data_IF_442829198884
#
_entry.id   IF_442829198884
#
_cell.length_a   1.000
_cell.length_b   1.000
_cell.length_c   1.000
_cell.angle_alpha   90.00
_cell.angle_beta   90.00
_cell.angle_gamma   90.00
#
_symmetry.space_group_name_H-M   'P 1'
#
loop_
_entity.id
_entity.type
_entity.pdbx_description
1 polymer ?
#
# COMPACT_ATOMS: atom_id res chain seq x y z
N UNK A 1 -17.89 1.74 -29.42
CA UNK A 1 -17.53 2.69 -28.81
C UNK A 1 -16.92 1.56 -27.79
N UNK A 2 -15.84 1.47 -27.30
CA UNK A 2 -14.78 1.46 -26.12
C UNK A 2 -14.95 1.61 -24.88
N UNK A 3 -16.12 0.08 -24.30
CA UNK A 3 -16.98 0.35 -22.60
C UNK A 3 -15.30 0.09 -22.23
N UNK A 4 -14.57 0.94 -21.59
CA UNK A 4 -13.62 1.07 -20.68
C UNK A 4 -14.39 1.13 -19.16
N UNK A 5 -14.46 -0.12 -18.68
CA UNK A 5 -14.83 -0.14 -17.30
C UNK A 5 -14.44 0.84 -16.28
N UNK A 6 -15.30 1.81 -15.53
CA UNK A 6 -14.99 2.60 -14.68
C UNK A 6 -14.72 1.80 -13.71
N UNK A 7 -13.53 1.40 -13.35
CA UNK A 7 -13.50 0.66 -12.17
C UNK A 7 -13.02 1.40 -10.78
N UNK A 8 -14.39 2.08 -9.87
CA UNK A 8 -13.99 2.28 -8.65
C UNK A 8 -13.93 1.63 -7.38
N UNK A 9 -12.06 2.13 -6.57
CA UNK A 9 -12.34 1.85 -5.79
C UNK A 9 -12.18 2.54 -4.56
N UNK A 10 -13.12 2.28 -3.63
CA UNK A 10 -13.31 3.69 -2.22
C UNK A 10 -12.30 2.91 -1.18
N UNK A 11 -11.72 3.91 -0.49
CA UNK A 11 -11.30 3.29 1.05
C UNK A 11 -11.56 4.11 1.90
N UNK A 12 -12.40 3.58 3.01
CA UNK A 12 -12.66 4.85 3.79
C UNK A 12 -11.59 4.60 4.83
N UNK A 13 -11.42 6.03 5.72
CA UNK A 13 -10.59 5.60 6.78
C UNK A 13 -11.12 6.31 8.46
N UNK A 14 -11.50 5.53 9.21
CA UNK A 14 -12.14 5.24 10.62
C UNK A 14 -10.73 5.82 11.46
N UNK A 15 -10.16 5.82 11.47
CA UNK A 15 -8.42 6.12 12.32
C UNK A 15 -8.57 7.14 12.21
N UNK A 16 -7.98 7.37 13.37
CA UNK A 16 -7.95 9.17 13.95
C UNK A 16 -6.41 10.07 13.25
N UNK A 17 -6.00 9.12 12.04
CA UNK A 17 -4.51 9.25 11.65
C UNK A 17 -4.77 8.92 10.22
N UNK A 18 -3.54 10.12 9.28
CA UNK A 18 -3.99 9.55 7.86
C UNK A 18 -3.39 7.92 7.58
N UNK A 19 -4.16 7.43 5.96
CA UNK A 19 -3.87 5.92 5.54
C UNK A 19 -3.50 6.56 4.23
N UNK A 20 -2.65 5.32 3.72
CA UNK A 20 -1.52 6.02 2.62
C UNK A 20 -1.94 4.56 1.53
N UNK A 21 -2.72 4.70 1.04
CA UNK A 21 -2.99 3.79 -0.06
C UNK A 21 -2.27 3.23 -1.39
N UNK A 22 -1.85 2.41 -1.93
CA UNK A 22 -0.87 1.95 -2.97
C UNK A 22 -1.77 1.33 -3.85
N UNK A 23 -2.05 1.71 -5.11
CA UNK A 23 -3.36 0.25 -5.30
C UNK A 23 -2.18 -0.22 -6.51
N UNK A 24 -2.00 -1.30 -6.29
CA UNK A 24 -1.00 -2.38 -7.03
C UNK A 24 -1.80 -3.20 -8.59
N UNK A 25 -1.14 -2.72 -9.89
CA UNK A 25 -1.79 -3.73 -10.57
C UNK A 25 -0.51 -4.80 -11.37
N UNK A 26 0.37 -4.80 -10.87
CA UNK A 26 1.34 -5.17 -11.12
C UNK A 26 2.50 -4.97 -12.00
N UNK A 27 3.43 -3.84 -11.62
CA UNK A 27 4.02 -3.25 -12.51
C UNK A 27 5.37 -2.64 -11.76
N UNK A 28 6.41 -3.72 -11.95
CA UNK A 28 8.07 -3.25 -11.32
C UNK A 28 8.82 -1.94 -11.64
N UNK A 29 8.11 -1.23 -12.41
CA UNK A 29 8.57 0.64 -12.16
C UNK A 29 7.77 1.09 -11.38
N UNK A 30 6.97 1.01 -10.79
CA UNK A 30 6.77 2.10 -9.63
C UNK A 30 7.30 1.91 -8.04
N UNK A 31 7.84 0.10 -7.84
CA UNK A 31 8.76 -0.40 -7.07
C UNK A 31 10.28 0.54 -7.70
N UNK A 32 10.81 0.33 -8.92
CA UNK A 32 11.94 1.30 -9.24
C UNK A 32 11.95 2.57 -9.12
N UNK A 33 10.86 2.84 -8.77
CA UNK A 33 10.68 4.55 -8.62
C UNK A 33 10.97 4.43 -7.11
N UNK A 34 10.61 3.87 -6.35
CA UNK A 34 10.77 3.91 -4.87
C UNK A 34 12.36 3.27 -4.61
N UNK A 35 12.54 2.19 -5.44
CA UNK A 35 14.25 2.01 -5.13
C UNK A 35 14.91 2.90 -5.50
N UNK A 36 14.88 3.73 -6.93
CA UNK A 36 15.74 4.39 -7.46
C UNK A 36 15.73 5.73 -6.59
N UNK A 37 14.97 5.99 -5.86
CA UNK A 37 15.16 7.39 -5.17
C UNK A 37 15.67 7.03 -3.76
N UNK A 38 16.02 5.78 -3.62
CA UNK A 38 16.48 5.17 -2.26
C UNK A 38 17.73 4.73 -2.52
N UNK A 39 18.81 4.87 -3.09
CA UNK A 39 20.10 4.51 -2.96
C UNK A 39 20.38 3.50 -1.57
N UNK A 40 19.85 3.94 -0.37
CA UNK A 40 20.24 3.67 0.71
C UNK A 40 19.54 2.23 1.21
N UNK A 41 18.78 1.76 0.69
CA UNK A 41 17.36 0.37 0.32
C UNK A 41 18.49 -0.59 0.58
N UNK A 42 19.80 -0.46 -0.40
CA UNK A 42 20.01 -2.15 -0.45
C UNK A 42 21.33 -2.04 0.47
N UNK A 43 21.67 -1.13 0.92
CA UNK A 43 22.59 -1.71 2.58
C UNK A 43 21.46 -1.37 3.40
N UNK A 44 20.29 -0.85 3.78
CA UNK A 44 19.32 -0.52 4.51
C UNK A 44 18.18 -2.15 5.04
N UNK A 45 18.17 -2.55 3.59
CA UNK A 45 18.09 -4.26 3.72
C UNK A 45 18.77 -5.09 4.70
N UNK A 46 19.53 -5.78 4.77
CA UNK A 46 20.30 -6.23 5.40
C UNK A 46 20.30 -5.55 7.26
N UNK A 47 20.39 -4.43 7.27
CA UNK A 47 20.05 -3.92 8.75
C UNK A 47 18.60 -4.01 9.43
N UNK A 48 17.97 -3.45 8.14
CA UNK A 48 16.19 -3.71 8.47
C UNK A 48 16.09 -5.57 8.87
N UNK A 49 16.66 -6.52 8.01
CA UNK A 49 16.47 -7.92 8.38
C UNK A 49 17.18 -8.55 9.74
N UNK A 50 18.33 -8.20 10.16
CA UNK A 50 19.16 -8.41 11.37
C UNK A 50 18.73 -8.00 12.41
N UNK A 51 18.09 -6.32 12.14
CA UNK A 51 17.21 -5.42 13.21
C UNK A 51 15.92 -6.61 13.73
N UNK A 52 15.06 -7.09 12.83
CA UNK A 52 13.92 -7.75 12.79
C UNK A 52 13.66 -8.86 13.13
N UNK A 53 15.20 -10.01 12.92
CA UNK A 53 15.12 -11.27 12.54
C UNK A 53 14.14 -11.90 11.19
N UNK A 54 14.02 -11.18 10.63
CA UNK A 54 13.04 -11.52 9.46
C UNK A 54 13.78 -11.72 7.80
N UNK A 55 13.27 -12.92 7.92
CA UNK A 55 14.14 -13.26 6.52
C UNK A 55 13.70 -12.47 5.11
N UNK A 56 13.98 -11.17 4.81
CA UNK A 56 14.00 -10.34 3.89
C UNK A 56 14.42 -10.89 2.19
N UNK A 57 13.54 -10.48 1.16
CA UNK A 57 14.19 -10.85 0.13
C UNK A 57 15.69 -10.40 -0.36
N UNK A 58 16.57 -10.86 -0.94
CA UNK A 58 18.03 -9.92 -1.08
C UNK A 58 17.65 -9.12 -2.31
N UNK A 59 16.61 -9.00 -2.93
CA UNK A 59 16.53 -8.05 -3.47
C UNK A 59 14.54 -7.63 -3.84
N UNK A 60 14.45 -6.39 -3.79
CA UNK A 60 12.94 -5.75 -3.86
C UNK A 60 12.56 -6.03 -5.75
N UNK A 61 12.28 -7.25 -5.90
CA UNK A 61 11.90 -7.53 -7.60
C UNK A 61 10.53 -6.95 -7.65
N UNK A 62 9.86 -7.48 -6.23
CA UNK A 62 8.24 -7.14 -6.79
C UNK A 62 7.58 -6.42 -5.31
N UNK A 63 6.21 -6.03 -5.65
CA UNK A 63 5.48 -5.60 -4.92
C UNK A 63 5.29 -6.44 -3.94
N UNK A 64 4.95 -7.78 -3.77
CA UNK A 64 5.20 -8.57 -2.72
C UNK A 64 6.36 -8.59 -1.77
N UNK A 65 7.57 -8.22 -2.14
CA UNK A 65 8.43 -7.95 -1.68
C UNK A 65 8.20 -6.88 -0.56
N UNK A 66 7.90 -5.63 -1.39
CA UNK A 66 8.17 -4.59 -0.92
C UNK A 66 6.98 -4.70 0.28
N UNK A 67 5.78 -5.20 0.37
CA UNK A 67 4.81 -5.24 1.23
C UNK A 67 5.38 -5.87 2.56
N UNK A 68 6.21 -7.28 2.02
CA UNK A 68 7.11 -8.02 3.36
C UNK A 68 7.85 -7.05 3.85
N UNK A 69 8.65 -6.27 2.76
CA UNK A 69 9.83 -4.68 3.63
C UNK A 69 9.10 -3.79 4.56
N UNK A 70 8.07 -3.32 3.89
CA UNK A 70 7.11 -2.39 4.67
C UNK A 70 6.46 -3.15 6.18
N UNK A 71 6.19 -4.15 6.22
CA UNK A 71 5.52 -5.33 7.24
C UNK A 71 6.88 -5.16 8.60
N UNK A 72 8.45 -5.69 7.64
CA UNK A 72 9.42 -5.55 8.88
C UNK A 72 9.55 -4.52 9.47
N UNK A 73 9.30 -3.01 8.52
CA UNK A 73 9.33 -1.49 9.16
C UNK A 73 8.72 -1.52 9.74
N UNK A 74 7.20 -2.14 9.77
CA UNK A 74 6.29 -1.32 10.25
C UNK A 74 6.39 -2.18 12.24
N UNK A 75 7.02 -3.09 12.03
CA UNK A 75 7.53 -4.37 13.19
C UNK A 75 8.47 -3.79 13.94
N UNK A 76 9.32 -2.91 13.00
CA UNK A 76 10.68 -2.45 14.01
C UNK A 76 10.20 -0.92 14.61
N UNK A 77 9.12 -0.35 13.70
CA UNK A 77 8.54 1.02 14.22
C UNK A 77 7.79 1.48 15.11
N UNK A 78 7.02 0.21 15.26
CA UNK A 78 5.82 -0.26 16.67
C UNK A 78 6.55 -1.31 17.39
N UNK A 79 7.61 -1.65 16.88
CA UNK A 79 8.71 -2.04 18.34
C UNK A 79 9.35 -0.74 19.06
N UNK A 80 9.59 -0.90 20.58
CA UNK A 80 10.42 -0.29 21.58
C UNK A 80 11.70 -0.21 21.08
N UNK A 81 12.79 -0.42 19.76
CA UNK A 81 13.70 -1.02 19.13
C UNK A 81 14.40 0.27 18.54
N UNK A 82 14.04 1.33 19.49
CA UNK A 82 15.19 2.06 18.84
C UNK A 82 14.89 3.50 18.21
N UNK A 83 14.62 4.61 18.43
CA UNK A 83 14.70 5.56 17.76
C UNK A 83 16.13 6.17 18.15
N UNK A 84 16.91 6.44 16.90
CA UNK A 84 18.70 6.71 16.96
C UNK A 84 19.29 5.78 16.20
N UNK A 85 18.65 4.73 16.17
CA UNK A 85 19.42 3.33 15.13
C UNK A 85 19.28 3.46 13.73
N UNK A 86 20.27 3.24 13.11
CA UNK A 86 20.31 3.48 11.73
C UNK A 86 18.76 2.79 10.57
N UNK A 87 18.64 0.94 11.32
CA UNK A 87 17.69 0.24 10.55
C UNK A 87 16.41 1.39 11.07
N UNK A 88 16.16 2.13 11.63
CA UNK A 88 15.03 2.90 12.01
C UNK A 88 14.86 4.06 10.92
N UNK A 89 16.29 4.89 10.79
CA UNK A 89 16.04 6.02 9.70
C UNK A 89 16.03 5.16 8.48
N UNK A 90 16.10 4.14 8.49
CA UNK A 90 16.56 3.68 6.75
C UNK A 90 15.02 3.23 6.64
N UNK A 91 13.77 2.41 7.86
CA UNK A 91 12.73 2.43 7.97
C UNK A 91 11.95 3.89 7.50
N UNK A 92 11.93 4.96 8.26
CA UNK A 92 11.23 6.03 7.83
C UNK A 92 11.41 6.49 6.35
N UNK A 93 12.66 6.21 5.70
CA UNK A 93 12.97 6.93 4.86
C UNK A 93 12.04 5.88 3.37
N UNK A 94 12.16 4.65 3.61
CA UNK A 94 10.95 3.55 3.16
C UNK A 94 9.46 4.16 3.38
N UNK A 95 8.96 3.99 4.52
CA UNK A 95 7.49 4.66 5.14
C UNK A 95 7.73 6.00 4.28
N UNK A 96 8.74 7.17 4.24
CA UNK A 96 8.41 8.67 3.32
C UNK A 96 8.31 7.93 2.02
N UNK A 97 9.44 6.87 1.42
CA UNK A 97 9.54 6.92 -0.31
C UNK A 97 7.63 6.24 -0.37
N UNK A 98 7.43 5.81 0.09
CA UNK A 98 6.39 4.51 -0.11
C UNK A 98 5.06 5.74 0.13
N UNK A 99 4.65 6.85 1.14
CA UNK A 99 3.87 7.81 1.05
C UNK A 99 3.81 8.73 -0.21
N UNK A 100 5.01 9.35 -0.58
CA UNK A 100 4.94 9.65 -1.50
C UNK A 100 4.75 9.17 -2.83
N UNK A 101 4.86 7.82 -3.41
CA UNK A 101 3.89 7.04 -4.54
C UNK A 101 2.76 6.64 -3.81
N UNK A 102 2.08 6.74 -2.77
CA UNK A 102 0.83 6.59 -2.05
C UNK A 102 -0.35 7.50 -2.36
N UNK A 103 -2.12 6.74 -2.47
CA UNK A 103 -2.78 8.07 -2.56
C UNK A 103 -3.25 8.29 -0.81
N UNK A 104 -3.22 9.33 -0.41
CA UNK A 104 -3.48 10.04 1.08
C UNK A 104 -4.55 9.80 1.22
N UNK A 105 -5.46 9.40 2.15
CA UNK A 105 -6.40 9.38 2.61
C UNK A 105 -6.62 9.43 3.89
N UNK A 106 -6.80 10.74 3.85
CA UNK A 106 -6.82 11.26 5.48
C UNK A 106 -7.92 10.67 6.53
N UNK A 107 -7.82 10.81 7.76
CA UNK A 107 -8.69 10.65 8.79
C UNK A 107 -10.24 11.22 8.85
N UNK A 108 -11.08 10.24 8.75
CA UNK A 108 -12.59 10.61 8.92
C UNK A 108 -12.78 10.54 7.04
N UNK A 109 -12.04 10.26 6.71
CA UNK A 109 -12.74 10.97 5.24
C UNK A 109 -13.22 9.29 4.05
N UNK A 110 -13.64 9.51 2.84
CA UNK A 110 -13.16 8.19 1.73
C UNK A 110 -13.02 8.63 0.73
N UNK A 111 -11.81 8.13 0.00
CA UNK A 111 -10.77 8.35 -1.47
C UNK A 111 -11.20 7.49 -2.20
N UNK A 112 -11.48 7.30 -3.40
CA UNK A 112 -11.31 7.11 -4.11
C UNK A 112 -9.61 6.95 -5.08
N UNK A 113 -9.51 5.69 -4.31
CA UNK A 113 -8.14 5.04 -4.45
C UNK A 113 -7.38 4.73 -5.78
N UNK A 114 -8.34 4.63 -6.65
CA UNK A 114 -8.78 4.22 -8.44
C UNK A 114 -9.13 5.30 -9.44
N UNK A 115 -9.43 6.29 -9.37
CA UNK A 115 -9.38 7.25 -10.46
C UNK A 115 -8.45 7.55 -11.24
N UNK A 116 -9.04 7.31 -12.51
CA UNK A 116 -8.22 7.20 -13.25
C UNK A 116 -6.93 8.63 -13.76
N UNK A 117 -7.47 9.59 -13.01
CA UNK A 117 -6.25 10.55 -12.96
C UNK A 117 -4.80 10.43 -12.33
N UNK A 118 -4.70 9.75 -11.26
CA UNK A 118 -4.03 9.18 -10.50
C UNK A 118 -3.14 8.32 -11.43
N UNK A 119 -3.70 7.27 -11.81
CA UNK A 119 -2.99 6.08 -12.57
C UNK A 119 -2.75 6.47 -13.50
N UNK A 120 -3.41 7.68 -14.41
CA UNK A 120 -2.83 7.68 -16.18
C UNK A 120 -1.33 8.69 -15.71
N UNK A 121 -1.40 9.35 -14.47
CA UNK A 121 -0.22 10.48 -13.92
C UNK A 121 1.02 9.46 -13.62
N UNK A 122 0.95 8.25 -13.48
CA UNK A 122 2.09 7.41 -12.99
C UNK A 122 2.30 6.37 -13.79
N UNK A 123 1.14 5.90 -14.65
CA UNK A 123 1.17 4.65 -15.59
C UNK A 123 1.20 5.70 -17.19
N UNK A 124 1.70 6.07 -17.15
CA UNK A 124 1.59 6.99 -18.95
C UNK A 124 2.12 5.49 -19.58
N UNK A 125 1.36 5.15 -20.54
CA UNK A 125 1.25 4.02 -21.33
C UNK A 125 2.32 4.61 -22.63
N UNK A 126 3.73 4.02 -22.01
CA UNK A 126 5.04 3.69 -23.15
C UNK A 126 4.86 2.15 -23.60
N UNK A 127 3.49 2.76 -24.88
CA UNK A 127 3.74 2.05 -26.13
C UNK A 127 2.99 0.55 -25.96
N UNK A 128 1.81 0.17 -25.94
CA UNK A 128 0.88 -0.80 -25.56
C UNK A 128 -0.85 -0.83 -25.02
N UNK A 129 -1.25 -1.05 -26.64
CA UNK A 129 -2.86 -1.16 -26.20
C UNK A 129 -3.37 -2.68 -25.54
N UNK A 130 -1.99 -2.67 -24.71
CA UNK A 130 -2.43 -4.24 -23.79
C UNK A 130 -2.34 -3.31 -22.26
N UNK A 131 -3.54 -3.77 -21.02
CA UNK A 131 -2.79 -3.57 -19.62
C UNK A 131 -3.84 -2.96 -18.97
N UNK A 132 -5.22 -2.87 -19.26
CA UNK A 132 -5.95 -2.40 -18.08
C UNK A 132 -7.72 -2.39 -18.53
N UNK A 133 -7.74 -3.08 -19.74
CA UNK A 133 -8.83 -3.61 -20.07
C UNK A 133 -9.51 -5.14 -19.23
N UNK A 134 -8.61 -6.11 -18.98
CA UNK A 134 -8.90 -7.52 -18.27
C UNK A 134 -8.14 -7.56 -16.68
N UNK A 135 -7.89 -6.38 -15.96
CA UNK A 135 -7.78 -6.63 -14.76
C UNK A 135 -8.44 -6.66 -13.50
N UNK A 136 -9.10 -7.56 -13.52
CA UNK A 136 -10.55 -7.99 -12.67
C UNK A 136 -10.04 -7.88 -11.29
N UNK A 137 -8.87 -7.81 -10.64
CA UNK A 137 -8.22 -7.30 -9.47
C UNK A 137 -7.11 -6.57 -9.22
N UNK A 138 -7.43 -5.72 -8.05
CA UNK A 138 -6.32 -4.58 -7.68
C UNK A 138 -5.83 -4.92 -6.15
N UNK A 139 -4.67 -5.11 -6.09
CA UNK A 139 -3.88 -5.65 -5.09
C UNK A 139 -3.88 -4.10 -4.63
N UNK A 140 -4.21 -3.80 -2.84
CA UNK A 140 -4.21 -2.70 -2.06
C UNK A 140 -2.95 -2.57 -0.68
N UNK A 141 -1.94 -2.21 -1.00
CA UNK A 141 -1.07 -2.21 0.39
C UNK A 141 -1.43 -0.80 0.82
N UNK A 142 -2.27 -1.14 2.21
CA UNK A 142 -2.67 0.23 3.04
C UNK A 142 -1.15 0.13 4.13
N UNK A 143 -0.86 1.64 4.49
CA UNK A 143 0.07 1.75 5.54
C UNK A 143 -0.63 3.35 6.54
N UNK A 144 -0.45 3.01 7.70
CA UNK A 144 -0.80 4.19 8.69
C UNK A 144 0.34 5.23 8.35
N UNK A 145 -0.13 6.53 8.62
CA UNK A 145 0.60 8.03 8.34
C UNK A 145 2.06 7.95 9.29
N UNK A 146 2.04 6.90 10.15
CA UNK A 146 3.28 6.68 11.27
C UNK A 146 4.09 5.75 10.53
N UNK A 147 3.73 4.58 9.59
CA UNK A 147 3.82 3.55 9.09
C UNK A 147 4.19 2.49 9.88
N UNK A 148 3.10 2.30 11.08
CA UNK A 148 3.44 1.69 12.25
C UNK A 148 2.63 -0.01 12.06
N UNK A 149 1.53 0.27 11.23
CA UNK A 149 1.05 -0.90 11.10
C UNK A 149 0.50 -0.70 9.44
N UNK A 150 0.45 -1.94 8.51
CA UNK A 150 0.50 -1.87 7.55
C UNK A 150 -0.88 -3.27 7.13
N UNK A 151 -1.57 -3.55 5.87
CA UNK A 151 -2.21 -4.13 5.55
C UNK A 151 -2.20 -4.46 3.84
N UNK A 152 -2.35 -5.57 3.50
CA UNK A 152 -2.94 -5.85 2.21
C UNK A 152 -3.86 -6.50 1.80
N UNK A 153 -4.85 -6.20 0.87
CA UNK A 153 -6.22 -6.32 0.54
C UNK A 153 -6.45 -6.78 -1.07
N UNK A 154 -6.87 -7.90 -1.54
CA UNK A 154 -7.54 -7.98 -3.20
C UNK A 154 -8.13 -6.86 -3.39
N UNK A 155 -8.86 -6.65 -3.87
CA UNK A 155 -9.40 -5.70 -4.52
C UNK A 155 -10.39 -5.86 -5.87
N UNK A 156 -11.12 -6.36 -6.07
CA UNK A 156 -12.26 -6.01 -7.12
C UNK A 156 -12.92 -4.83 -7.68
N UNK A 157 -12.88 -4.39 -8.70
CA UNK A 157 -14.16 -3.62 -9.11
C UNK A 157 -15.14 -3.24 -8.23
N UNK A 158 -15.11 -2.15 -8.00
CA UNK A 158 -16.53 -1.20 -7.62
C UNK A 158 -16.59 -2.22 -5.91
N UNK A 159 -15.05 -2.38 -5.94
CA UNK A 159 -15.18 -2.86 -3.75
C UNK A 159 -15.03 -1.70 -3.43
N UNK A 160 -15.79 -1.63 -2.32
CA UNK A 160 -15.05 -0.31 -1.07
C UNK A 160 -14.42 -1.16 0.58
N UNK A 161 -13.90 0.09 0.70
CA UNK A 161 -12.55 -0.76 1.80
C UNK A 161 -12.86 0.23 3.50
N UNK A 162 -12.74 -0.25 4.70
CA UNK A 162 -13.17 0.38 5.70
C UNK A 162 -11.55 -0.36 6.79
N UNK A 163 -10.98 1.03 6.81
CA UNK A 163 -9.66 0.87 7.27
C UNK A 163 -10.17 1.59 8.99
N UNK A 164 -10.03 0.46 10.07
CA UNK A 164 -10.38 0.61 11.37
C UNK A 164 -9.45 0.15 12.38
N UNK A 165 -9.46 0.54 13.93
CA UNK A 165 -8.35 0.22 14.55
C UNK A 165 -8.12 -1.24 14.55
N UNK A 166 -9.42 -2.27 14.37
CA UNK A 166 -9.28 -3.39 14.08
C UNK A 166 -8.57 -3.88 12.82
N UNK A 167 -8.41 -3.40 11.46
CA UNK A 167 -7.51 -3.92 10.19
C UNK A 167 -8.54 -3.27 9.03
N UNK A 168 -8.40 -3.89 8.19
CA UNK A 168 -9.51 -3.34 6.85
C UNK A 168 -10.57 -4.24 6.51
N UNK A 169 -11.78 -3.87 6.97
CA UNK A 169 -12.88 -4.79 6.08
C UNK A 169 -13.18 -4.33 4.96
N UNK A 170 -13.98 -5.46 4.33
CA UNK A 170 -15.20 -5.20 3.21
C UNK A 170 -15.81 -4.31 3.28
N UNK A 171 -16.52 -3.43 2.67
CA UNK A 171 -17.79 -2.29 2.83
C UNK A 171 -19.02 -3.14 1.86
N UNK A 172 -20.06 -3.20 2.20
CA UNK A 172 -21.35 -3.38 1.87
C UNK A 172 -21.65 -2.62 0.57
N UNK A 173 -21.76 -3.69 -0.85
CA UNK A 173 -22.06 -2.94 -2.10
C UNK A 173 -22.71 -1.90 -2.00
N UNK A 174 -22.51 -0.93 -2.59
CA UNK A 174 -23.29 0.63 -2.63
C UNK A 174 -22.87 1.26 -1.64
N UNK A 175 -22.10 0.97 -0.37
CA UNK A 175 -21.94 2.04 0.63
C UNK A 175 -20.31 2.05 0.94
N UNK A 176 -20.19 3.26 1.65
CA UNK A 176 -18.82 3.46 2.23
C UNK A 176 -18.45 3.33 3.22
N UNK A 177 -19.51 3.12 4.46
CA UNK A 177 -19.53 3.00 5.93
C UNK A 177 -20.16 1.77 6.26
N UNK A 178 -20.87 0.93 6.25
CA UNK A 178 -21.29 -0.26 6.75
C UNK A 178 -20.52 -1.71 6.29
N UNK A 179 -19.99 -2.03 7.49
CA UNK A 179 -18.79 -3.41 7.10
C UNK A 179 -19.99 -4.51 6.76
N UNK A 180 -19.44 -5.31 5.89
CA UNK A 180 -19.80 -6.74 4.78
C UNK A 180 -18.83 -7.58 6.28
N UNK A 181 -20.34 -7.69 6.66
CA UNK A 181 -19.95 -9.47 7.80
C UNK A 181 -19.96 -10.43 7.00
N UNK A 182 -19.79 -10.84 6.14
CA UNK A 182 -19.74 -12.14 5.24
C UNK A 182 -18.74 -12.25 4.99
N UNK A 183 -17.55 -11.20 4.64
CA UNK A 183 -15.72 -10.95 4.29
C UNK A 183 -15.37 -10.88 5.91
N UNK A 184 -13.94 -11.50 5.48
CA UNK A 184 -13.21 -11.37 6.68
C UNK A 184 -11.92 -10.04 6.39
N UNK A 185 -12.10 -9.76 8.08
CA UNK A 185 -11.58 -8.57 7.83
C UNK A 185 -10.36 -8.52 7.61
N UNK A 186 -9.04 -8.11 7.08
CA UNK A 186 -7.84 -8.38 6.86
C UNK A 186 -6.78 -7.67 8.38
N UNK A 187 -6.00 -8.03 9.28
CA UNK A 187 -5.95 -7.22 10.37
C UNK A 187 -4.58 -7.07 10.08
N UNK A 188 -4.50 -5.47 10.51
CA UNK A 188 -2.76 -4.82 10.79
C UNK A 188 -2.08 -5.53 10.98
N UNK A 189 -0.59 -5.38 10.11
CA UNK A 189 0.56 -6.44 10.85
C UNK A 189 0.88 -5.34 11.09
#
# INVERSE_FOLDING_TARGET
MPLGLDQNVHVTNHLNQDIHVMPTLDKGWLLADVLADTALFAIGVGEIATATGLALPAELATFADLAQFLKATAGLLSGTAATGTRSAEVALELVEAFKKGAIKVPAGESVNVREQGFLSTYFKPTSGWFGMADFTTVDLTVMTQDGKRTADVDSSPDQSWIADETGISRAVYGTLNQVDTNSAAVAWN
#
